data_IF_471850467006
#
_entry.id   IF_471850467006
#
_cell.length_a   1.000
_cell.length_b   1.000
_cell.length_c   1.000
_cell.angle_alpha   90.00
_cell.angle_beta   90.00
_cell.angle_gamma   90.00
#
_symmetry.space_group_name_H-M   'P 1'
#
loop_
_entity.id
_entity.type
_entity.pdbx_description
1 polymer ?
#
# COMPACT_ATOMS: atom_id res chain seq x y z
N UNK A 1 -6.85 51.64 -48.82
CA UNK A 1 -5.60 51.66 -48.09
C UNK A 1 -5.75 51.76 -46.59
N UNK A 2 -6.22 52.60 -45.72
CA UNK A 2 -6.83 53.04 -44.64
C UNK A 2 -7.38 51.31 -44.34
N UNK A 3 -8.29 51.35 -44.35
CA UNK A 3 -9.46 50.23 -44.44
C UNK A 3 -9.04 48.83 -44.22
N UNK A 4 -8.12 48.62 -45.16
CA UNK A 4 -6.93 47.47 -45.79
C UNK A 4 -6.21 46.73 -44.19
N UNK A 5 -5.72 47.85 -43.74
CA UNK A 5 -4.62 47.92 -42.43
C UNK A 5 -5.84 47.73 -41.06
N UNK A 6 -6.63 48.01 -41.13
CA UNK A 6 -7.52 47.97 -39.96
C UNK A 6 -8.07 46.32 -40.55
N UNK A 7 -8.21 46.08 -41.22
CA UNK A 7 -8.61 44.16 -41.40
C UNK A 7 -7.56 43.48 -41.10
N UNK A 8 -6.18 43.44 -41.21
CA UNK A 8 -5.11 43.18 -41.07
C UNK A 8 -4.38 43.27 -39.50
N UNK A 9 -4.78 43.76 -38.96
CA UNK A 9 -4.93 44.38 -37.55
C UNK A 9 -6.08 43.53 -36.83
N UNK A 10 -6.91 43.36 -36.92
CA UNK A 10 -8.39 42.66 -36.90
C UNK A 10 -8.12 41.30 -36.84
N UNK A 11 -7.77 40.73 -37.88
CA UNK A 11 -7.34 39.45 -38.26
C UNK A 11 -6.30 39.01 -37.47
N UNK A 12 -5.10 39.64 -37.31
CA UNK A 12 -4.23 39.60 -36.16
C UNK A 12 -4.72 39.56 -34.73
N UNK A 13 -5.25 40.16 -34.03
CA UNK A 13 -6.28 39.92 -33.26
C UNK A 13 -6.70 38.91 -32.40
N UNK A 14 -7.87 37.88 -34.18
CA UNK A 14 -8.45 37.08 -33.91
C UNK A 14 -7.43 36.00 -33.71
N UNK A 15 -5.99 36.14 -34.21
CA UNK A 15 -4.95 34.71 -34.25
C UNK A 15 -4.48 34.29 -32.46
N UNK A 16 -4.73 35.23 -30.98
CA UNK A 16 -4.78 34.77 -30.14
C UNK A 16 -5.60 33.88 -29.55
N UNK A 17 -5.47 32.51 -29.97
CA UNK A 17 -6.02 31.77 -29.18
C UNK A 17 -5.20 31.77 -27.67
N UNK A 18 -5.92 31.34 -26.67
CA UNK A 18 -5.85 31.42 -25.44
C UNK A 18 -4.92 30.11 -25.07
N UNK A 19 -3.35 29.96 -25.07
CA UNK A 19 -2.88 28.73 -24.77
C UNK A 19 -3.82 27.73 -23.74
N UNK A 20 -4.88 26.91 -23.63
CA UNK A 20 -4.74 26.28 -22.74
C UNK A 20 -4.22 25.94 -22.22
N UNK A 21 -3.46 26.00 -20.96
CA UNK A 21 -2.57 25.59 -20.77
C UNK A 21 -2.75 24.10 -19.92
N UNK A 22 -2.17 23.51 -20.29
CA UNK A 22 -3.09 21.87 -19.83
C UNK A 22 -2.64 21.64 -17.98
N UNK A 23 -3.98 21.71 -17.17
CA UNK A 23 -3.37 21.80 -15.49
C UNK A 23 -3.23 20.17 -15.34
N UNK A 24 -1.85 20.53 -14.90
CA UNK A 24 -1.38 18.98 -14.19
C UNK A 24 -1.53 18.99 -13.31
N UNK A 25 -1.93 18.32 -12.02
CA UNK A 25 -1.74 18.21 -10.83
C UNK A 25 -0.69 16.94 -10.40
N UNK A 26 -0.44 16.93 -9.15
CA UNK A 26 0.61 15.59 -8.34
C UNK A 26 -0.22 15.21 -6.97
N UNK A 27 -0.02 13.66 -6.67
CA UNK A 27 -0.57 13.72 -4.94
C UNK A 27 0.44 12.76 -4.60
N UNK A 28 0.59 12.60 -3.70
CA UNK A 28 1.26 11.10 -2.73
C UNK A 28 0.14 10.24 -1.91
N UNK A 29 -0.03 9.30 -3.12
CA UNK A 29 -0.82 8.13 -2.61
C UNK A 29 -0.47 7.70 -1.20
N UNK A 30 0.73 7.56 -0.75
CA UNK A 30 1.35 6.38 0.02
C UNK A 30 0.92 7.26 1.52
N UNK A 31 1.12 8.64 1.32
CA UNK A 31 0.67 9.79 2.27
C UNK A 31 -1.00 9.93 2.61
N UNK A 32 -1.84 9.89 1.65
CA UNK A 32 -3.43 9.78 1.45
C UNK A 32 -3.56 8.80 1.87
N UNK A 33 -3.50 7.33 1.77
CA UNK A 33 -3.47 5.93 1.95
C UNK A 33 -3.14 5.77 3.26
N UNK A 34 -2.29 6.72 4.15
CA UNK A 34 -1.60 5.90 5.66
C UNK A 34 -2.83 6.98 6.33
N UNK A 35 -3.56 7.87 6.03
CA UNK A 35 -4.19 8.15 6.93
C UNK A 35 -5.82 7.79 6.84
N UNK A 36 -5.77 7.21 6.07
CA UNK A 36 -7.35 6.23 6.00
C UNK A 36 -7.36 5.15 7.45
N UNK A 37 -8.56 5.56 7.95
CA UNK A 37 -8.69 4.40 8.71
C UNK A 37 -8.87 2.95 8.38
N UNK A 38 -9.19 2.80 7.22
CA UNK A 38 -9.47 1.37 6.51
C UNK A 38 -7.84 0.66 6.15
N UNK A 39 -6.99 1.51 5.87
CA UNK A 39 -5.60 1.06 5.68
C UNK A 39 -4.99 0.57 6.69
N UNK A 40 -5.29 1.29 8.21
CA UNK A 40 -4.72 0.55 9.74
C UNK A 40 -5.41 -0.58 10.13
N UNK A 41 -6.61 -0.78 9.83
CA UNK A 41 -7.34 -2.28 9.59
C UNK A 41 -6.69 -3.14 8.78
N UNK A 42 -6.50 -2.97 7.97
CA UNK A 42 -5.93 -3.52 6.77
C UNK A 42 -4.83 -3.80 7.16
N UNK A 43 -3.50 -3.15 7.89
CA UNK A 43 -1.99 -3.05 8.05
C UNK A 43 -2.65 -4.36 9.39
N UNK A 44 -3.29 -4.19 10.21
CA UNK A 44 -3.57 -4.85 11.56
C UNK A 44 -4.21 -6.45 11.27
N UNK A 45 -4.53 -6.64 10.05
CA UNK A 45 -5.21 -7.83 9.47
C UNK A 45 -4.55 -8.07 8.91
N UNK A 46 -3.22 -7.91 8.07
CA UNK A 46 -2.20 -8.64 7.40
C UNK A 46 -1.21 -9.07 8.38
N UNK A 47 -1.28 -8.02 9.43
CA UNK A 47 0.24 -8.43 10.36
C UNK A 47 -0.52 -9.75 11.17
N UNK A 48 -1.80 -9.85 11.80
CA UNK A 48 -1.96 -10.94 11.96
C UNK A 48 -2.03 -12.28 11.71
N UNK A 49 -2.38 -11.83 10.09
CA UNK A 49 -2.47 -13.20 9.08
C UNK A 49 -1.15 -13.63 8.98
N UNK A 50 0.06 -12.70 9.15
CA UNK A 50 1.85 -12.54 9.11
C UNK A 50 1.88 -14.12 9.76
N UNK A 51 1.24 -13.20 11.39
CA UNK A 51 1.84 -14.46 12.44
C UNK A 51 1.33 -15.34 12.97
N UNK A 52 0.18 -15.29 12.04
CA UNK A 52 -0.41 -16.62 12.05
C UNK A 52 0.35 -17.98 11.22
N UNK A 53 0.67 -17.31 9.89
CA UNK A 53 1.97 -18.20 9.00
C UNK A 53 3.27 -18.15 9.35
N UNK A 54 3.30 -17.27 10.34
CA UNK A 54 4.83 -17.83 11.33
C UNK A 54 5.06 -18.44 11.88
N UNK A 55 3.93 -18.21 12.85
CA UNK A 55 3.32 -19.68 13.73
C UNK A 55 3.40 -20.98 13.54
N UNK A 56 2.30 -21.24 12.17
CA UNK A 56 2.54 -22.33 11.43
C UNK A 56 3.90 -23.04 10.71
N UNK A 57 4.66 -22.59 10.51
CA UNK A 57 6.27 -22.82 9.84
C UNK A 57 6.80 -23.25 11.08
N UNK A 58 6.94 -22.34 12.15
CA UNK A 58 7.80 -22.17 14.04
C UNK A 58 7.29 -23.51 14.07
N UNK A 59 6.01 -24.17 13.98
CA UNK A 59 5.62 -25.22 14.86
C UNK A 59 6.38 -26.51 13.75
N UNK A 60 6.26 -26.53 12.96
CA UNK A 60 6.59 -27.52 12.19
C UNK A 60 8.00 -27.38 11.77
N UNK A 61 8.96 -26.47 11.74
CA UNK A 61 10.07 -26.40 12.54
C UNK A 61 9.88 -26.97 13.99
N UNK A 62 9.58 -27.03 14.74
CA UNK A 62 9.81 -27.84 16.05
C UNK A 62 9.42 -29.04 15.72
N UNK A 63 8.79 -29.72 14.91
CA UNK A 63 8.33 -31.17 15.32
C UNK A 63 9.24 -31.58 14.39
N UNK A 64 9.77 -30.85 13.17
CA UNK A 64 11.63 -31.30 12.45
C UNK A 64 12.56 -31.71 13.60
N UNK A 65 12.64 -30.67 14.68
CA UNK A 65 13.84 -30.26 15.49
C UNK A 65 13.52 -31.99 16.44
N UNK A 66 12.27 -32.23 16.52
CA UNK A 66 11.71 -33.31 17.86
C UNK A 66 12.32 -34.89 17.18
N UNK A 67 11.86 -34.92 16.07
CA UNK A 67 12.19 -35.86 15.11
C UNK A 67 13.43 -36.43 14.82
N UNK A 68 14.46 -34.76 14.74
CA UNK A 68 15.87 -35.44 14.88
C UNK A 68 16.65 -35.65 16.12
N UNK A 69 16.12 -35.23 16.94
CA UNK A 69 16.70 -35.64 18.79
C UNK A 69 16.53 -37.02 18.90
N UNK A 70 14.69 -37.41 18.61
CA UNK A 70 14.82 -38.65 18.54
C UNK A 70 15.31 -39.52 18.03
N UNK A 71 15.80 -39.31 16.53
CA UNK A 71 16.46 -40.37 15.74
C UNK A 71 18.24 -40.01 16.36
N UNK A 72 18.43 -38.80 16.90
CA UNK A 72 19.93 -39.31 17.26
C UNK A 72 19.76 -40.09 18.64
N UNK A 73 19.14 -40.10 19.58
CA UNK A 73 19.12 -40.90 20.50
C UNK A 73 18.39 -42.33 20.65
N UNK A 74 17.46 -42.82 18.90
CA UNK A 74 17.61 -43.83 18.99
C UNK A 74 18.56 -44.98 17.98
N UNK A 75 19.02 -43.89 17.28
CA UNK A 75 20.17 -44.06 16.18
C UNK A 75 20.99 -45.70 16.81
N UNK A 76 21.40 -45.73 17.86
CA UNK A 76 22.02 -46.91 18.75
C UNK A 76 21.55 -48.36 18.13
N UNK A 77 20.18 -48.05 18.27
CA UNK A 77 19.11 -49.10 18.72
C UNK A 77 18.67 -49.86 17.28
N UNK A 78 19.08 -48.90 15.89
CA UNK A 78 18.43 -48.57 14.76
C UNK A 78 19.27 -49.83 14.00
N UNK A 79 18.67 -50.48 13.32
CA UNK A 79 18.65 -51.12 11.92
C UNK A 79 19.14 -50.29 10.67
N UNK A 80 19.90 -50.08 9.72
CA UNK A 80 19.91 -49.33 8.94
C UNK A 80 18.89 -49.53 7.61
N UNK A 81 18.09 -50.10 7.67
CA UNK A 81 16.82 -49.85 6.87
C UNK A 81 15.81 -49.04 8.38
N UNK A 82 15.92 -48.95 9.10
CA UNK A 82 15.01 -47.86 9.99
C UNK A 82 15.50 -46.55 9.98
N UNK A 83 17.07 -46.82 10.31
CA UNK A 83 17.79 -45.74 10.10
C UNK A 83 17.67 -44.55 9.06
N UNK A 84 17.60 -45.40 7.62
CA UNK A 84 16.70 -44.75 6.47
C UNK A 84 15.75 -44.15 6.17
N UNK A 85 14.95 -45.20 6.75
CA UNK A 85 13.12 -44.49 6.68
C UNK A 85 12.96 -43.56 7.74
N UNK A 86 13.91 -42.93 9.11
CA UNK A 86 13.80 -41.76 9.85
C UNK A 86 14.17 -40.95 9.03
N UNK A 87 15.75 -40.70 8.12
CA UNK A 87 16.21 -39.98 7.73
C UNK A 87 15.02 -39.36 6.39
N UNK A 88 15.12 -40.13 5.77
CA UNK A 88 13.54 -39.50 4.87
C UNK A 88 12.44 -39.40 5.42
N UNK A 89 11.48 -39.15 6.47
CA UNK A 89 10.65 -39.17 6.93
C UNK A 89 11.22 -37.60 7.48
N UNK A 90 12.75 -37.60 7.84
CA UNK A 90 12.98 -35.81 8.35
C UNK A 90 12.93 -35.54 7.06
N UNK A 91 14.03 -35.59 5.64
CA UNK A 91 13.94 -34.96 4.62
C UNK A 91 12.78 -34.38 4.38
N UNK A 92 11.77 -35.25 4.15
CA UNK A 92 10.39 -35.23 3.67
C UNK A 92 9.90 -33.80 4.32
N UNK A 93 10.09 -33.67 5.96
CA UNK A 93 9.31 -32.50 6.66
C UNK A 93 10.13 -31.22 6.38
N UNK A 94 10.94 -31.25 6.41
CA UNK A 94 12.11 -30.25 6.07
C UNK A 94 11.43 -29.51 4.68
N UNK A 95 11.30 -30.66 3.60
CA UNK A 95 10.59 -29.92 2.23
C UNK A 95 9.55 -29.75 2.17
N UNK A 96 8.51 -30.20 3.08
CA UNK A 96 7.38 -29.41 3.07
C UNK A 96 7.62 -28.17 3.80
N UNK A 97 8.10 -28.09 4.47
CA UNK A 97 8.14 -26.77 5.26
C UNK A 97 8.71 -25.47 4.57
N UNK A 98 9.93 -25.54 3.68
CA UNK A 98 10.65 -25.44 2.74
C UNK A 98 9.55 -24.57 1.34
N UNK A 99 8.73 -25.83 1.21
CA UNK A 99 7.86 -25.36 -0.13
C UNK A 99 6.65 -24.58 0.83
N UNK A 100 6.29 -24.75 1.66
CA UNK A 100 4.92 -23.91 2.51
C UNK A 100 5.58 -22.26 2.80
N UNK A 101 7.12 -21.90 3.29
CA UNK A 101 7.67 -21.05 3.68
C UNK A 101 7.35 -20.37 2.39
N UNK A 102 8.09 -20.92 1.12
CA UNK A 102 8.08 -20.38 -0.70
C UNK A 102 6.34 -19.78 -0.90
N UNK A 103 5.34 -20.88 -0.15
CA UNK A 103 4.14 -20.59 -0.46
C UNK A 103 3.53 -19.69 -0.36
N UNK A 104 4.05 -19.29 0.87
CA UNK A 104 3.52 -17.85 1.89
C UNK A 104 4.19 -16.91 1.42
N UNK A 105 5.24 -16.91 1.43
CA UNK A 105 6.78 -15.87 1.36
C UNK A 105 7.65 -15.58 0.58
N UNK A 106 7.41 -16.69 -0.34
CA UNK A 106 8.39 -16.53 -1.79
C UNK A 106 7.57 -15.30 -2.74
N UNK A 107 8.76 -14.99 -4.03
CA UNK A 107 8.02 -14.79 -4.85
C UNK A 107 6.27 -14.34 -5.47
N UNK A 108 5.96 -13.63 -5.53
CA UNK A 108 4.30 -13.61 -6.04
C UNK A 108 3.88 -14.82 -4.75
N UNK A 109 4.22 -15.15 -3.83
CA UNK A 109 3.64 -15.88 -2.43
C UNK A 109 1.88 -15.38 -2.10
N UNK A 110 1.52 -16.27 -1.15
CA UNK A 110 0.27 -15.89 -0.66
C UNK A 110 0.75 -14.24 0.33
N UNK A 111 1.46 -14.04 0.54
CA UNK A 111 1.38 -12.81 0.86
C UNK A 111 1.26 -11.91 0.51
N UNK A 112 2.15 -11.44 -0.75
CA UNK A 112 1.85 -10.69 -2.00
C UNK A 112 0.77 -10.33 -2.67
N UNK A 113 0.14 -12.13 -3.00
CA UNK A 113 -1.46 -11.89 -3.41
C UNK A 113 -2.58 -11.05 -2.61
N UNK A 114 -2.45 -11.59 -0.83
CA UNK A 114 -3.41 -11.24 0.08
C UNK A 114 -3.40 -9.80 0.04
N UNK A 115 -1.71 -9.02 -0.06
CA UNK A 115 -1.65 -7.57 -0.06
C UNK A 115 -2.39 -7.17 -0.54
N UNK A 116 -1.90 -7.43 -2.13
CA UNK A 116 -2.96 -6.74 -3.38
C UNK A 116 -4.24 -6.85 -2.95
N UNK A 117 -5.25 -8.21 -2.93
CA UNK A 117 -6.48 -8.04 -2.33
C UNK A 117 -7.04 -6.81 -1.80
N UNK A 118 -6.85 -7.07 -0.69
CA UNK A 118 -6.82 -6.39 0.93
C UNK A 118 -6.49 -4.79 0.58
N UNK A 119 -5.66 -4.72 -0.13
CA UNK A 119 -5.47 -3.01 -0.38
C UNK A 119 -6.39 -2.52 -1.71
N UNK A 120 -6.81 -2.86 -2.93
CA UNK A 120 -7.62 -2.98 -3.70
C UNK A 120 -8.85 -2.46 -3.51
N UNK A 121 -9.61 -2.27 -2.29
CA UNK A 121 -10.82 -1.72 -2.20
C UNK A 121 -9.90 -0.16 -1.55
N UNK A 122 -9.09 -0.18 -1.29
CA UNK A 122 -8.94 1.03 -0.52
C UNK A 122 -8.01 1.73 -2.16
N UNK A 123 -7.58 1.42 -2.87
CA UNK A 123 -6.93 2.24 -3.89
C UNK A 123 -8.21 2.55 -5.02
N UNK A 124 -9.40 1.93 -4.74
CA UNK A 124 -10.17 1.76 -5.79
C UNK A 124 -11.35 3.25 -4.91
N UNK A 125 -11.15 3.41 -3.33
CA UNK A 125 -11.80 4.65 -3.11
C UNK A 125 -10.87 5.56 -3.21
N UNK A 126 -9.24 5.53 -2.97
CA UNK A 126 -8.59 6.67 -3.11
C UNK A 126 -8.73 7.01 -5.00
N UNK A 127 -8.85 6.37 -6.16
CA UNK A 127 -9.27 6.42 -7.49
C UNK A 127 -10.75 7.27 -7.82
N UNK A 128 -11.81 6.88 -6.84
CA UNK A 128 -12.56 8.37 -7.01
C UNK A 128 -12.43 8.90 -6.37
N UNK A 129 -11.99 9.19 -5.51
CA UNK A 129 -11.94 10.74 -4.59
C UNK A 129 -10.73 11.33 -5.49
N UNK A 130 -9.45 10.84 -6.13
CA UNK A 130 -9.36 11.83 -7.19
C UNK A 130 -9.38 12.05 -8.27
N UNK A 131 -10.29 11.39 -9.09
CA UNK A 131 -11.19 11.44 -10.12
C UNK A 131 -12.25 12.86 -9.95
N UNK A 132 -12.37 12.96 -8.95
CA UNK A 132 -13.86 13.58 -8.39
C UNK A 132 -12.90 15.29 -8.34
N UNK A 133 -11.97 14.91 -6.96
CA UNK A 133 -10.71 16.43 -7.36
C UNK A 133 -10.40 17.00 -8.74
N UNK A 134 -9.70 15.96 -9.21
CA UNK A 134 -9.47 16.15 -10.57
C UNK A 134 -10.56 17.09 -11.88
N UNK A 135 -11.64 16.61 -11.67
CA UNK A 135 -13.42 16.94 -12.33
C UNK A 135 -13.40 18.46 -11.82
N UNK A 136 -13.28 18.49 -10.46
CA UNK A 136 -13.75 19.73 -9.56
C UNK A 136 -13.14 20.76 -10.12
N UNK A 137 -11.18 20.21 -9.98
CA UNK A 137 -10.45 21.95 -9.73
C UNK A 137 -9.85 21.59 -11.99
N UNK A 138 -10.39 21.11 -12.63
CA UNK A 138 -10.51 20.97 -14.03
C UNK A 138 -8.84 20.83 -14.56
N UNK A 139 -8.55 19.71 -13.79
CA UNK A 139 -7.00 18.89 -14.08
C UNK A 139 -7.19 18.06 -15.49
N UNK A 140 -6.08 17.69 -16.12
CA UNK A 140 -6.28 16.83 -17.11
C UNK A 140 -5.71 15.68 -17.41
N UNK A 141 -4.66 15.62 -15.68
CA UNK A 141 -4.26 14.47 -15.54
C UNK A 141 -3.51 14.88 -13.78
N UNK A 142 -3.32 14.03 -13.48
CA UNK A 142 -2.86 13.89 -11.94
C UNK A 142 -1.47 12.99 -11.72
N UNK A 143 -0.36 13.59 -11.43
CA UNK A 143 0.69 11.82 -11.06
C UNK A 143 0.81 11.38 -10.11
N UNK A 144 1.30 10.55 -9.70
CA UNK A 144 1.52 10.11 -8.03
C UNK A 144 2.84 10.30 -8.10
N UNK A 145 3.30 10.74 -6.34
CA UNK A 145 4.58 10.79 -6.59
C UNK A 145 5.06 9.92 -5.77
N UNK A 146 4.54 9.03 -5.39
CA UNK A 146 4.84 7.79 -4.87
C UNK A 146 4.93 6.68 -5.51
N UNK A 147 4.24 6.78 -6.96
CA UNK A 147 4.81 5.84 -7.93
C UNK A 147 5.95 5.24 -8.55
N UNK A 148 6.30 3.99 -8.77
CA UNK A 148 7.79 3.13 -8.81
C UNK A 148 8.12 3.79 -10.28
N UNK A 149 8.82 4.22 -10.58
CA UNK A 149 9.77 4.32 -11.40
C UNK A 149 9.54 5.82 -12.10
N UNK A 150 8.78 6.84 -11.42
CA UNK A 150 8.33 8.68 -11.61
C UNK A 150 9.33 9.29 -10.84
N UNK A 151 10.43 9.41 -10.98
CA UNK A 151 11.09 10.36 -10.59
C UNK A 151 10.86 11.97 -10.43
N UNK A 152 9.48 12.31 -9.20
CA UNK A 152 9.59 13.87 -9.28
C UNK A 152 10.65 14.46 -8.63
N UNK A 153 11.97 15.75 -9.25
CA UNK A 153 12.60 15.86 -8.33
C UNK A 153 12.45 17.09 -7.71
N UNK A 154 11.29 17.94 -8.05
CA UNK A 154 11.14 19.19 -7.87
C UNK A 154 9.49 19.14 -7.95
N UNK A 155 8.64 20.04 -7.43
CA UNK A 155 7.17 19.92 -7.69
C UNK A 155 6.93 21.13 -7.19
N UNK A 156 6.28 22.46 -7.70
CA UNK A 156 5.53 23.44 -6.79
C UNK A 156 4.69 23.03 -6.01
N UNK A 157 4.23 23.10 -4.61
CA UNK A 157 3.46 22.64 -3.70
C UNK A 157 2.03 23.35 -4.14
N UNK A 158 1.87 23.84 -4.81
CA UNK A 158 0.78 24.68 -5.18
C UNK A 158 -0.13 23.97 -5.88
N UNK A 159 0.60 22.61 -7.04
CA UNK A 159 0.47 21.83 -7.90
C UNK A 159 -0.23 20.28 -6.98
N UNK A 160 0.00 20.65 -5.74
CA UNK A 160 0.04 19.34 -4.87
C UNK A 160 -1.69 19.04 -4.72
N UNK A 161 -2.08 18.33 -5.21
CA UNK A 161 -3.65 17.92 -4.53
C UNK A 161 -4.05 17.26 -3.28
N UNK A 162 -3.10 16.00 -2.87
CA UNK A 162 -3.63 15.39 -1.79
C UNK A 162 -4.36 15.90 -0.84
N UNK A 163 -4.49 17.07 -0.18
CA UNK A 163 -4.77 17.85 1.03
C UNK A 163 -6.35 17.57 0.22
N UNK A 164 -6.74 17.91 -0.65
CA UNK A 164 -8.02 17.96 -1.60
C UNK A 164 -8.70 16.87 -1.66
N UNK A 165 -7.95 15.56 -1.81
CA UNK A 165 -8.46 14.50 -2.12
C UNK A 165 -8.71 13.75 -0.51
N UNK A 166 -7.84 14.06 0.70
CA UNK A 166 -8.31 14.01 1.96
C UNK A 166 -9.40 14.33 2.11
N UNK A 167 -9.62 15.80 1.71
CA UNK A 167 -11.03 16.37 2.06
C UNK A 167 -12.14 15.60 1.28
N UNK A 168 -11.99 15.15 0.06
CA UNK A 168 -12.87 14.28 -0.16
C UNK A 168 -13.53 12.94 -0.18
N UNK A 169 -12.32 12.19 0.84
CA UNK A 169 -12.63 11.06 2.13
C UNK A 169 -13.05 11.70 3.05
N UNK A 170 -13.13 12.69 3.82
CA UNK A 170 -13.53 13.53 4.56
C UNK A 170 -12.79 13.30 6.06
N UNK A 171 -11.46 12.98 5.80
CA UNK A 171 -10.37 13.07 6.43
C UNK A 171 -9.89 14.26 6.55
N UNK A 172 -9.50 14.69 7.63
CA UNK A 172 -8.58 16.31 8.36
C UNK A 172 -7.33 16.15 7.79
N UNK A 173 -6.80 16.76 7.07
CA UNK A 173 -4.94 16.82 6.53
C UNK A 173 -4.29 16.92 8.03
N UNK A 174 -4.67 17.89 8.87
CA UNK A 174 -4.24 17.82 10.16
C UNK A 174 -4.30 16.78 11.00
N UNK A 175 -5.64 15.86 11.10
CA UNK A 175 -5.52 15.26 12.06
C UNK A 175 -4.24 13.78 12.17
N UNK A 176 -3.87 13.65 13.21
CA UNK A 176 -2.53 13.00 13.52
C UNK A 176 -3.46 11.54 13.80
N UNK A 177 -2.87 10.44 12.85
CA UNK A 177 -3.87 9.02 13.46
C UNK A 177 -3.64 8.55 14.78
N UNK A 178 -2.58 9.17 15.56
CA UNK A 178 -2.49 8.62 16.68
C UNK A 178 -2.75 9.54 17.94
N UNK A 179 -3.86 10.52 17.68
CA UNK A 179 -4.56 11.07 18.35
C UNK A 179 -5.89 10.66 18.60
N UNK A 180 -6.49 10.03 18.99
CA UNK A 180 -7.83 10.01 19.78
C UNK A 180 -8.18 10.94 20.69
N UNK A 181 -8.87 12.21 19.90
CA UNK A 181 -9.66 13.20 20.58
C UNK A 181 -10.49 12.54 21.46
N UNK A 182 -9.85 12.53 23.09
CA UNK A 182 -10.81 12.65 24.47
C UNK A 182 -11.64 13.81 23.89
N UNK A 183 -13.30 13.86 24.34
CA UNK A 183 -13.50 15.27 24.62
C UNK A 183 -13.44 15.55 26.15
N UNK A 184 -12.94 16.94 26.14
CA UNK A 184 -12.46 17.08 27.15
C UNK A 184 -13.43 17.51 27.88
N UNK A 185 -14.63 17.02 28.79
CA UNK A 185 -15.61 17.32 29.83
C UNK A 185 -14.51 18.20 30.47
N UNK A 186 -14.65 19.76 30.86
CA UNK A 186 -15.01 20.97 31.53
C UNK A 186 -15.74 20.92 32.45
N UNK A 187 -16.36 19.88 33.36
CA UNK A 187 -16.90 20.37 34.53
C UNK A 187 -16.60 21.70 35.42
N UNK A 188 -17.51 22.23 35.61
CA UNK A 188 -17.46 23.04 36.31
C UNK A 188 -16.72 22.71 37.89
N UNK A 189 -15.69 23.75 38.26
CA UNK A 189 -15.94 23.60 39.73
C UNK A 189 -15.40 24.88 40.40
N UNK A 190 -16.21 26.04 40.66
CA UNK A 190 -16.38 26.36 42.20
C UNK A 190 -15.01 25.97 42.42
N UNK A 191 -14.20 27.37 43.00
CA UNK A 191 -14.09 28.06 44.39
C UNK A 191 -13.87 29.69 43.80
#
# INVERSE_FOLDING_TARGET
MRSSLFFLFLAFVLQVSPAWAQRFGYIDSEYIVSKMPEFQKVNSEMDRWTQVRTKEIADKHAEIDKLERLYKSEEPLLTEPMKQQRREEIERKENEVKELNNKVFGYNGQYHQRRKDVLKPIMDELSRAVEKVARQKQLRMILDKSSEGLAMIYTDPRDDYSDYVLEELGIDPKANPNQTNTPTQNTKTKQ
#
